data_IF_545649520448
#
_entry.id   IF_545649520448
#
_cell.length_a   1.000
_cell.length_b   1.000
_cell.length_c   1.000
_cell.angle_alpha   90.00
_cell.angle_beta   90.00
_cell.angle_gamma   90.00
#
_symmetry.space_group_name_H-M   'P 1'
#
loop_
_entity.id
_entity.type
_entity.pdbx_description
1 polymer ?
#
# COMPACT_ATOMS: atom_id res chain seq x y z
N UNK A 1 3.11 32.30 -11.71
CA UNK A 1 3.69 32.12 -10.00
C UNK A 1 3.00 31.27 -9.55
N UNK A 2 3.43 30.18 -9.42
CA UNK A 2 2.39 29.21 -8.41
C UNK A 2 3.31 29.26 -6.89
N UNK A 3 2.24 29.59 -6.34
CA UNK A 3 2.28 29.36 -4.65
C UNK A 3 3.29 28.05 -4.44
N UNK A 4 4.08 28.35 -3.96
CA UNK A 4 4.83 27.61 -2.84
C UNK A 4 4.47 27.38 -1.86
N UNK A 5 4.40 25.86 -1.17
CA UNK A 5 3.86 25.52 -0.14
C UNK A 5 4.76 26.37 1.40
N UNK A 6 4.53 26.77 2.54
CA UNK A 6 5.48 27.03 3.22
C UNK A 6 5.35 25.78 4.05
N UNK A 7 6.74 25.49 5.04
CA UNK A 7 6.52 24.13 5.87
C UNK A 7 6.63 24.61 7.31
N UNK A 8 5.85 24.88 8.31
CA UNK A 8 6.03 25.29 9.46
C UNK A 8 6.55 24.02 10.19
N UNK A 9 6.91 23.57 11.37
CA UNK A 9 7.42 22.46 12.17
C UNK A 9 6.60 21.55 12.44
N UNK A 10 5.25 22.52 13.53
CA UNK A 10 4.23 21.98 13.49
C UNK A 10 3.33 21.08 12.41
N UNK A 11 3.36 21.79 11.00
CA UNK A 11 2.60 20.98 10.16
C UNK A 11 3.62 20.07 9.71
N UNK A 12 4.75 19.82 9.89
CA UNK A 12 5.86 18.83 9.05
C UNK A 12 5.73 17.39 10.77
N UNK A 13 5.66 17.80 11.78
CA UNK A 13 5.66 17.00 12.69
C UNK A 13 3.91 16.30 12.62
N UNK A 14 3.25 17.20 12.32
CA UNK A 14 1.78 16.39 12.55
C UNK A 14 1.57 15.28 11.14
N UNK A 15 2.03 15.88 9.98
CA UNK A 15 2.30 14.86 8.37
C UNK A 15 3.26 13.52 8.48
N UNK A 16 4.30 14.00 9.24
CA UNK A 16 4.75 12.89 9.95
C UNK A 16 4.56 11.90 10.70
N UNK A 17 3.61 12.11 11.51
CA UNK A 17 3.09 11.53 12.82
C UNK A 17 1.93 10.37 12.03
N UNK A 18 1.16 11.96 10.99
CA UNK A 18 0.74 10.47 10.06
C UNK A 18 0.77 9.28 9.60
N UNK A 19 2.01 9.76 9.21
CA UNK A 19 2.93 8.58 8.49
C UNK A 19 2.96 7.07 9.18
N UNK A 20 3.33 7.62 10.24
CA UNK A 20 4.09 6.75 11.81
C UNK A 20 2.91 6.31 12.00
N UNK A 21 1.21 6.78 11.97
CA UNK A 21 0.14 6.38 12.80
C UNK A 21 -0.18 5.42 11.62
N UNK A 22 -0.24 5.59 10.23
CA UNK A 22 -0.66 4.52 8.77
C UNK A 22 0.38 3.03 8.72
N UNK A 23 1.70 3.70 9.37
CA UNK A 23 2.27 2.68 9.04
C UNK A 23 2.11 1.34 10.37
N UNK A 24 1.75 1.95 11.36
CA UNK A 24 1.42 0.79 12.59
C UNK A 24 0.48 0.32 12.57
N UNK A 25 -0.81 0.41 11.37
CA UNK A 25 -1.76 -0.73 10.73
C UNK A 25 -1.30 -1.82 10.54
N UNK A 26 0.02 -1.76 9.81
CA UNK A 26 0.67 -3.28 9.80
C UNK A 26 1.39 -3.48 11.17
N UNK A 27 1.87 -3.15 11.89
CA UNK A 27 2.10 -3.82 13.61
C UNK A 27 0.21 -4.23 14.19
N UNK A 28 -0.34 -3.36 13.83
CA UNK A 28 -1.96 -3.92 14.53
C UNK A 28 -2.41 -5.07 14.00
N UNK A 29 -2.61 -5.02 12.31
CA UNK A 29 -2.27 -6.52 11.64
C UNK A 29 -1.90 -7.54 12.02
N UNK A 30 -0.53 -7.66 11.91
CA UNK A 30 0.45 -8.89 12.91
C UNK A 30 -0.27 -8.95 14.07
N UNK A 31 -0.57 -8.54 15.23
CA UNK A 31 -0.77 -8.40 16.60
C UNK A 31 -2.10 -9.31 16.47
N UNK A 32 -3.17 -8.67 15.54
CA UNK A 32 -4.22 -9.58 15.22
C UNK A 32 -3.72 -10.81 15.00
N UNK A 33 -3.09 -10.87 14.11
CA UNK A 33 -2.44 -12.72 13.25
C UNK A 33 -2.28 -13.79 14.53
N UNK A 34 -1.81 -13.40 15.69
CA UNK A 34 -1.25 -14.11 16.89
C UNK A 34 -2.50 -14.78 17.58
N UNK A 35 -4.15 -14.28 17.08
CA UNK A 35 -4.87 -14.77 18.13
C UNK A 35 -5.95 -15.91 17.25
N UNK A 36 -5.51 -16.14 16.18
CA UNK A 36 -5.85 -17.24 15.14
C UNK A 36 -4.95 -18.47 15.60
N UNK A 37 -5.64 -19.49 16.26
CA UNK A 37 -4.71 -20.72 16.49
C UNK A 37 -4.58 -21.83 15.38
N UNK A 38 -5.08 -21.46 14.04
CA UNK A 38 -4.87 -22.16 12.48
C UNK A 38 -4.52 -20.95 11.70
N UNK A 39 -3.83 -21.50 10.60
CA UNK A 39 -3.58 -20.88 9.07
C UNK A 39 -4.87 -20.98 8.59
N UNK A 40 -5.60 -19.70 8.38
CA UNK A 40 -6.73 -19.73 7.46
C UNK A 40 -6.74 -19.24 6.18
N UNK A 41 -6.22 -20.09 4.99
CA UNK A 41 -6.29 -19.27 4.10
C UNK A 41 -7.45 -18.42 3.62
N UNK A 42 -8.63 -18.90 3.45
CA UNK A 42 -9.89 -17.77 3.27
C UNK A 42 -9.70 -17.11 4.11
N UNK A 43 -8.88 -16.61 5.23
CA UNK A 43 -8.90 -15.30 6.01
C UNK A 43 -8.29 -14.48 5.59
N UNK A 44 -7.20 -14.88 5.11
CA UNK A 44 -6.27 -13.99 4.08
C UNK A 44 -6.65 -13.78 2.87
N UNK A 45 -6.89 -14.44 2.00
CA UNK A 45 -7.63 -14.20 0.36
C UNK A 45 -8.85 -13.11 1.13
N UNK A 46 -9.72 -12.86 1.77
CA UNK A 46 -10.37 -12.04 2.48
C UNK A 46 -10.03 -10.63 2.95
N UNK A 47 -8.93 -11.14 3.69
CA UNK A 47 -8.17 -9.30 4.03
C UNK A 47 -7.53 -8.68 2.93
N UNK A 48 -6.64 -9.88 1.94
CA UNK A 48 -6.23 -9.12 0.82
C UNK A 48 -7.08 -8.91 -0.23
N UNK A 49 -7.50 -9.22 -0.32
CA UNK A 49 -9.45 -8.60 -1.16
C UNK A 49 -9.22 -7.13 -0.58
N UNK A 50 -9.51 -7.24 1.02
CA UNK A 50 -10.14 -6.58 1.18
C UNK A 50 -9.51 -5.06 1.11
N UNK A 51 -7.53 -5.34 1.30
CA UNK A 51 -6.62 -4.21 1.14
C UNK A 51 -6.82 -3.78 -0.45
N UNK A 52 -6.88 -4.43 -1.26
CA UNK A 52 -6.88 -4.10 -2.50
C UNK A 52 -8.28 -3.23 -3.29
N UNK A 53 -9.05 -4.00 -2.53
CA UNK A 53 -10.61 -3.00 -2.41
C UNK A 53 -10.27 -1.12 -1.57
N UNK A 54 -9.91 -1.27 -0.41
CA UNK A 54 -9.72 0.09 -0.05
C UNK A 54 -8.77 0.63 -0.80
N UNK A 55 -7.74 0.16 -1.27
CA UNK A 55 -6.63 0.68 -2.21
C UNK A 55 -6.94 1.19 -3.73
N UNK A 56 -8.18 0.39 -4.38
CA UNK A 56 -8.48 0.56 -5.40
C UNK A 56 -9.33 2.23 -5.51
N UNK A 57 -10.63 1.65 -4.12
CA UNK A 57 -11.30 2.41 -3.92
C UNK A 57 -10.72 4.23 -3.69
N UNK A 58 -9.48 4.32 -2.76
CA UNK A 58 -8.75 5.63 -2.50
C UNK A 58 -8.43 6.27 -3.83
N UNK A 59 -7.67 4.94 -4.22
CA UNK A 59 -6.43 5.64 -5.25
C UNK A 59 -7.24 6.86 -6.16
N UNK A 60 -8.86 6.35 -6.86
CA UNK A 60 -9.24 6.20 -7.84
C UNK A 60 -10.47 7.48 -7.63
N UNK A 61 -11.03 7.60 -6.15
CA UNK A 61 -11.92 8.74 -5.64
C UNK A 61 -11.62 9.79 -5.01
N UNK A 62 -10.21 9.59 -4.04
CA UNK A 62 -9.91 10.75 -3.36
C UNK A 62 -8.31 11.20 -4.09
N UNK A 63 -7.78 9.96 -4.12
CA UNK A 63 -5.85 10.75 -5.16
C UNK A 63 -6.21 10.87 -6.17
N UNK A 64 -6.41 10.16 -7.16
CA UNK A 64 -6.69 10.86 -8.38
C UNK A 64 -7.74 11.89 -8.60
N UNK A 65 -8.61 12.11 -7.88
CA UNK A 65 -9.51 13.51 -7.70
C UNK A 65 -8.51 14.47 -7.72
N UNK A 66 -8.29 14.65 -6.28
CA UNK A 66 -7.49 15.67 -5.44
C UNK A 66 -6.36 15.89 -6.63
N UNK A 67 -5.37 14.96 -7.63
CA UNK A 67 -4.15 15.20 -8.27
C UNK A 67 -5.14 16.34 -9.19
N UNK A 68 -6.51 15.55 -9.71
CA UNK A 68 -6.76 16.33 -11.12
C UNK A 68 -7.34 18.02 -11.05
N UNK A 69 -8.08 17.89 -9.14
CA UNK A 69 -8.41 19.19 -8.63
C UNK A 69 -6.89 20.37 -8.87
N UNK A 70 -6.10 19.87 -8.25
CA UNK A 70 -4.52 20.62 -8.12
C UNK A 70 -4.40 21.26 -10.02
N UNK A 71 -4.15 19.90 -10.45
CA UNK A 71 -3.54 19.66 -11.86
C UNK A 71 -4.44 21.92 -12.76
N UNK A 72 -5.92 20.87 -12.75
CA UNK A 72 -6.38 21.88 -13.33
C UNK A 72 -6.56 23.44 -12.81
N UNK A 73 -6.54 23.51 -11.32
CA UNK A 73 -6.48 25.02 -11.63
C UNK A 73 -5.23 25.59 -11.57
N UNK A 74 -4.39 24.90 -11.42
CA UNK A 74 -2.70 25.27 -11.79
C UNK A 74 -2.57 25.56 -13.37
N UNK A 75 -2.94 24.73 -14.41
CA UNK A 75 -2.92 24.50 -16.02
C UNK A 75 -4.07 25.17 -16.82
N UNK A 76 -5.30 24.95 -16.08
CA UNK A 76 -6.40 25.14 -16.51
C UNK A 76 -7.22 23.38 -16.90
N UNK A 77 -8.51 23.37 -17.12
CA UNK A 77 -9.12 22.36 -17.21
C UNK A 77 -8.67 21.07 -17.85
N UNK A 78 -8.51 21.85 -19.58
CA UNK A 78 -7.81 20.25 -20.35
C UNK A 78 -6.74 19.85 -20.15
N UNK A 79 -5.47 21.06 -20.17
CA UNK A 79 -3.93 20.78 -19.83
C UNK A 79 -4.06 20.08 -18.25
N UNK A 80 -4.24 20.78 -17.19
CA UNK A 80 -4.66 19.87 -15.98
C UNK A 80 -4.94 18.31 -15.93
N UNK A 81 -6.53 18.06 -16.62
CA UNK A 81 -6.40 16.70 -16.80
C UNK A 81 -5.86 15.74 -17.85
N UNK A 82 -5.40 16.55 -18.77
CA UNK A 82 -4.14 15.52 -19.56
C UNK A 82 -3.12 15.24 -18.77
N UNK A 83 -2.21 15.79 -18.22
CA UNK A 83 -1.24 15.93 -17.62
C UNK A 83 -1.86 14.76 -16.01
N UNK A 84 -2.89 14.84 -15.27
CA UNK A 84 -3.34 13.73 -14.41
C UNK A 84 -2.96 12.46 -14.84
N UNK A 85 -3.80 12.36 -16.20
CA UNK A 85 -4.30 10.98 -17.01
C UNK A 85 -2.30 10.43 -17.43
N UNK A 86 -1.77 11.30 -17.52
CA UNK A 86 -0.36 11.04 -18.24
C UNK A 86 0.14 10.69 -16.84
N UNK A 87 0.27 11.48 -15.72
CA UNK A 87 1.35 11.22 -14.68
C UNK A 87 0.64 9.65 -13.88
N UNK A 88 -0.59 9.40 -13.86
CA UNK A 88 -1.11 8.19 -13.38
C UNK A 88 -0.83 6.99 -14.59
N UNK A 89 -0.74 6.95 -15.48
CA UNK A 89 0.05 6.26 -16.57
C UNK A 89 1.71 5.62 -16.42
N UNK A 90 2.00 6.99 -16.11
CA UNK A 90 3.11 6.82 -15.55
C UNK A 90 3.52 6.21 -14.75
N UNK A 91 2.90 6.57 -13.93
CA UNK A 91 2.93 5.95 -12.29
C UNK A 91 2.46 4.43 -12.52
N UNK A 92 1.78 3.59 -12.99
CA UNK A 92 2.25 2.42 -13.47
C UNK A 92 2.87 2.02 -13.53
N UNK A 93 3.50 2.61 -15.25
CA UNK A 93 4.73 2.04 -16.12
C UNK A 93 5.81 2.24 -15.49
N UNK A 94 6.07 3.15 -14.41
CA UNK A 94 6.96 3.11 -13.19
C UNK A 94 7.64 2.01 -12.19
N UNK A 95 5.91 1.61 -12.17
CA UNK A 95 5.81 0.34 -10.64
C UNK A 95 6.14 -0.82 -11.26
N UNK A 96 5.38 -1.23 -12.58
CA UNK A 96 5.74 -2.10 -13.90
C UNK A 96 6.77 -2.29 -14.49
N UNK A 97 7.45 -1.48 -14.28
CA UNK A 97 9.22 -1.58 -14.68
C UNK A 97 10.03 -2.40 -13.54
N UNK A 98 9.60 -1.44 -12.76
CA UNK A 98 10.14 -1.73 -10.87
C UNK A 98 10.02 -3.34 -10.79
N UNK A 99 8.97 -3.64 -10.97
CA UNK A 99 8.65 -5.11 -10.01
C UNK A 99 9.15 -6.12 -11.57
N UNK A 100 9.20 -5.66 -13.19
CA UNK A 100 9.81 -6.58 -13.87
C UNK A 100 11.66 -6.44 -13.38
N UNK A 101 12.04 -5.84 -13.07
CA UNK A 101 13.82 -5.24 -12.75
C UNK A 101 13.84 -6.46 -11.43
N UNK A 102 12.77 -6.99 -10.52
CA UNK A 102 13.08 -7.93 -8.96
C UNK A 102 13.04 -8.99 -9.95
N UNK A 103 13.82 -10.03 -9.41
CA UNK A 103 13.91 -11.72 -10.57
C UNK A 103 13.46 -12.20 -9.77
N UNK A 104 12.65 -13.32 -11.27
CA UNK A 104 11.46 -13.93 -10.12
C UNK A 104 11.46 -14.90 -9.32
N UNK A 105 12.92 -15.19 -8.98
CA UNK A 105 13.44 -16.00 -7.78
C UNK A 105 12.70 -14.81 -6.11
N UNK A 106 13.15 -13.65 -6.68
CA UNK A 106 12.89 -12.57 -5.63
C UNK A 106 11.69 -11.80 -5.71
N UNK A 107 10.83 -12.04 -7.06
CA UNK A 107 9.72 -11.59 -6.96
C UNK A 107 8.47 -11.88 -6.42
N UNK A 108 7.30 -11.73 -6.14
CA UNK A 108 6.78 -12.19 -5.28
C UNK A 108 5.35 -12.38 -6.10
N UNK A 109 5.73 -12.00 -6.86
CA UNK A 109 5.04 -11.81 -8.09
C UNK A 109 4.36 -13.24 -9.12
N UNK A 110 5.35 -13.98 -8.77
CA UNK A 110 5.77 -15.47 -10.32
C UNK A 110 6.20 -16.44 -8.92
N UNK A 111 5.18 -16.86 -8.22
CA UNK A 111 5.63 -18.04 -6.87
C UNK A 111 5.28 -19.28 -8.11
N UNK A 112 5.99 -19.89 -8.29
CA UNK A 112 6.12 -20.90 -9.10
C UNK A 112 5.44 -22.01 -8.72
N UNK A 113 4.35 -22.47 -9.76
CA UNK A 113 3.96 -23.98 -9.29
C UNK A 113 4.25 -24.70 -10.39
N UNK A 114 5.65 -24.99 -9.43
CA UNK A 114 6.73 -26.44 -9.92
C UNK A 114 5.16 -27.61 -9.65
N UNK A 115 4.55 -28.00 -10.86
CA UNK A 115 4.33 -29.38 -11.29
C UNK A 115 5.42 -30.27 -11.76
N UNK A 116 5.27 -31.49 -10.64
CA UNK A 116 5.65 -32.80 -10.83
C UNK A 116 7.44 -32.45 -10.88
N UNK A 117 8.21 -32.58 -10.15
CA UNK A 117 9.45 -33.64 -10.34
C UNK A 117 9.84 -33.99 -8.91
N UNK A 118 9.76 -35.15 -8.44
CA UNK A 118 10.26 -35.87 -6.95
C UNK A 118 11.80 -35.38 -6.91
N UNK A 119 11.55 -34.98 -5.62
CA UNK A 119 12.74 -34.30 -4.43
C UNK A 119 12.00 -34.64 -3.35
N UNK A 120 13.46 -34.58 -2.41
CA UNK A 120 13.56 -35.74 -1.09
C UNK A 120 12.52 -34.92 -0.11
N UNK A 121 11.90 -35.79 0.52
CA UNK A 121 10.94 -35.16 1.55
C UNK A 121 12.17 -34.95 2.79
N UNK A 122 12.09 -33.41 3.38
CA UNK A 122 12.81 -32.55 4.44
C UNK A 122 11.79 -31.28 4.38
N UNK A 123 11.15 -31.49 5.12
CA UNK A 123 10.18 -30.16 6.19
C UNK A 123 9.81 -29.14 5.29
N UNK A 124 9.33 -29.60 4.37
CA UNK A 124 9.37 -28.29 3.37
C UNK A 124 8.44 -27.36 3.36
N UNK A 125 7.04 -27.40 4.55
CA UNK A 125 5.77 -26.55 4.69
C UNK A 125 6.41 -25.12 5.48
N UNK A 126 7.14 -25.29 6.21
CA UNK A 126 7.89 -24.42 7.34
C UNK A 126 9.13 -23.51 6.57
N UNK A 127 9.85 -24.01 5.63
CA UNK A 127 10.29 -23.23 4.35
C UNK A 127 10.02 -22.39 3.45
N UNK A 128 8.83 -23.15 3.35
CA UNK A 128 7.90 -22.37 2.24
C UNK A 128 7.11 -21.43 2.50
N UNK A 129 6.27 -21.12 4.28
CA UNK A 129 6.08 -20.63 4.82
C UNK A 129 6.88 -19.18 5.03
N UNK A 130 8.00 -19.06 5.47
CA UNK A 130 9.18 -18.75 5.77
C UNK A 130 9.53 -17.62 4.89
N UNK A 131 9.69 -18.15 3.31
CA UNK A 131 9.86 -17.57 2.62
C UNK A 131 8.66 -17.04 1.55
N UNK A 132 7.57 -16.87 1.90
CA UNK A 132 6.29 -16.22 1.32
C UNK A 132 6.26 -15.24 2.38
N UNK A 133 6.24 -15.34 3.78
CA UNK A 133 6.24 -14.06 4.70
C UNK A 133 7.01 -13.15 4.63
N UNK A 134 8.96 -13.45 4.12
CA UNK A 134 9.69 -12.57 4.16
C UNK A 134 9.73 -12.23 2.79
N UNK A 135 9.04 -12.76 1.86
CA UNK A 135 9.10 -12.02 0.39
C UNK A 135 7.53 -10.77 0.40
N UNK A 136 6.43 -11.16 1.26
CA UNK A 136 5.75 -10.13 1.57
C UNK A 136 5.50 -9.22 1.77
N UNK A 137 6.74 -9.48 3.36
CA UNK A 137 7.47 -7.98 4.11
C UNK A 137 8.22 -6.86 3.35
N UNK A 138 8.82 -7.98 2.52
CA UNK A 138 10.02 -7.03 1.17
C UNK A 138 8.51 -6.23 -0.02
N UNK A 139 7.70 -6.84 -0.52
CA UNK A 139 6.90 -6.70 -1.55
C UNK A 139 5.75 -5.41 -0.97
N UNK A 140 5.46 -5.41 0.69
CA UNK A 140 4.31 -4.45 1.55
C UNK A 140 5.64 -3.50 1.84
N UNK A 141 6.46 -3.67 2.05
CA UNK A 141 7.67 -2.62 2.07
C UNK A 141 7.86 -1.24 0.95
N UNK A 142 7.57 -2.21 -0.20
CA UNK A 142 7.81 -1.45 -1.24
C UNK A 142 5.99 -0.87 -1.46
N UNK A 143 5.52 -1.08 -1.16
CA UNK A 143 3.91 -0.38 -1.50
C UNK A 143 3.54 0.25 -0.62
N UNK A 144 4.05 0.20 0.54
CA UNK A 144 4.39 1.64 1.63
C UNK A 144 4.76 2.44 1.22
N UNK A 145 5.77 2.85 0.36
CA UNK A 145 6.64 3.52 0.37
C UNK A 145 6.08 4.55 -0.43
N UNK A 146 5.31 4.51 -1.73
CA UNK A 146 4.31 5.61 -2.13
C UNK A 146 3.29 5.87 -1.42
N UNK A 147 2.70 5.27 -0.49
CA UNK A 147 1.42 5.72 0.49
C UNK A 147 2.04 6.08 1.89
N UNK A 148 3.64 6.67 2.09
CA UNK A 148 3.89 7.24 3.44
C UNK A 148 4.34 8.72 2.23
N UNK A 149 4.92 8.64 1.07
CA UNK A 149 4.74 9.86 0.58
C UNK A 149 3.15 10.81 -0.12
N UNK A 150 1.92 9.84 -0.12
CA UNK A 150 0.91 10.21 -0.40
C UNK A 150 0.23 10.84 1.11
N UNK A 151 0.44 10.39 2.18
CA UNK A 151 -0.28 10.89 3.10
C UNK A 151 0.60 11.78 3.59
N UNK A 152 1.64 12.48 3.66
CA UNK A 152 2.31 12.99 4.75
C UNK A 152 2.53 14.57 3.33
N UNK A 153 2.31 14.20 1.82
CA UNK A 153 2.02 15.43 0.73
C UNK A 153 0.89 15.80 0.97
N UNK A 154 -0.28 15.16 1.34
CA UNK A 154 -1.85 15.64 1.50
C UNK A 154 -2.07 16.06 2.90
N UNK A 155 -1.35 16.17 4.25
CA UNK A 155 -1.30 16.09 5.30
C UNK A 155 -0.47 17.48 5.26
N UNK A 156 0.65 17.90 3.99
CA UNK A 156 1.60 19.39 4.29
C UNK A 156 0.02 20.17 3.37
N UNK A 157 -0.10 19.18 2.43
CA UNK A 157 -1.12 20.18 1.63
C UNK A 157 -2.88 20.84 2.29
N UNK A 158 -3.13 19.89 2.70
CA UNK A 158 -4.48 20.11 3.37
C UNK A 158 -4.55 19.10 5.07
N UNK A 159 -4.43 19.52 5.71
CA UNK A 159 -4.54 18.63 6.99
C UNK A 159 -5.45 17.29 7.50
N UNK A 160 -6.90 18.09 6.64
CA UNK A 160 -8.24 17.26 6.54
C UNK A 160 -7.86 16.28 5.78
N UNK A 161 -7.38 16.37 4.30
CA UNK A 161 -7.35 15.58 3.21
C UNK A 161 -6.22 14.19 4.10
N UNK A 162 -5.27 15.06 4.54
CA UNK A 162 -4.23 14.06 5.43
C UNK A 162 -4.75 13.01 6.32
N UNK A 163 -5.53 13.60 6.81
CA UNK A 163 -6.44 12.49 8.19
C UNK A 163 -6.66 11.66 7.43
N UNK A 164 -8.13 12.24 6.16
CA UNK A 164 -8.71 10.84 5.65
C UNK A 164 -7.78 10.08 4.84
N UNK A 165 -6.78 10.57 3.94
CA UNK A 165 -5.72 9.55 3.64
C UNK A 165 -5.27 8.84 4.61
N UNK A 166 -4.38 9.06 5.48
CA UNK A 166 -3.93 8.56 6.99
C UNK A 166 -4.55 7.08 7.31
N UNK A 167 -6.14 7.44 7.71
CA UNK A 167 -7.08 6.96 8.25
C UNK A 167 -7.37 5.38 7.35
N UNK A 168 -7.40 5.95 5.91
CA UNK A 168 -7.89 4.71 4.79
C UNK A 168 -6.44 4.34 5.07
N UNK A 169 -5.44 4.42 5.06
CA UNK A 169 -4.15 3.52 4.29
C UNK A 169 -3.86 2.79 6.14
N UNK A 170 -4.19 3.24 7.24
CA UNK A 170 -4.38 2.33 8.11
C UNK A 170 -5.05 1.50 7.82
N UNK A 171 -6.63 1.49 7.76
CA UNK A 171 -7.42 0.39 7.79
C UNK A 171 -7.02 -0.73 6.72
N UNK A 172 -6.28 -0.23 5.80
CA UNK A 172 -5.81 -1.42 4.73
C UNK A 172 -4.59 -2.39 5.35
N UNK A 173 -3.75 -1.77 6.05
CA UNK A 173 -2.65 -2.20 6.54
C UNK A 173 -2.75 -2.98 7.21
N UNK A 174 -4.03 -3.14 8.16
CA UNK A 174 -3.91 -4.25 8.97
C UNK A 174 -3.78 -5.23 8.24
N UNK A 175 -4.88 -5.91 7.17
CA UNK A 175 -4.93 -6.72 6.23
C UNK A 175 -3.53 -7.09 5.73
N UNK A 176 -2.43 -6.40 5.11
CA UNK A 176 -1.43 -6.36 5.14
C UNK A 176 -0.19 -6.91 6.04
N UNK A 177 -0.79 -6.56 7.47
CA UNK A 177 -0.01 -6.84 8.68
C UNK A 177 -0.46 -8.25 8.87
N UNK A 178 -1.27 -9.08 8.44
CA UNK A 178 -1.93 -10.14 8.77
C UNK A 178 -1.01 -11.13 7.98
N UNK A 179 -0.94 -10.29 6.70
CA UNK A 179 -0.24 -11.39 5.21
C UNK A 179 0.66 -11.81 5.61
N UNK A 180 1.65 -10.39 6.23
CA UNK A 180 2.94 -10.57 6.89
C UNK A 180 3.49 -11.77 7.41
N UNK A 181 2.70 -11.48 8.53
CA UNK A 181 2.72 -11.58 9.84
C UNK A 181 2.26 -13.58 10.23
N UNK A 182 1.51 -14.01 9.83
CA UNK A 182 0.62 -15.30 9.62
C UNK A 182 1.79 -16.19 9.59
N UNK A 183 2.29 -16.34 7.73
CA UNK A 183 3.31 -17.40 6.93
C UNK A 183 4.58 -16.96 7.65
N UNK A 184 5.01 -16.03 8.23
CA UNK A 184 6.36 -16.41 9.72
C UNK A 184 5.70 -16.52 10.51
N UNK A 185 4.92 -16.71 11.46
CA UNK A 185 4.18 -16.72 12.65
C UNK A 185 4.23 -18.76 12.55
N UNK A 186 3.66 -18.97 11.69
CA UNK A 186 3.31 -20.62 11.44
C UNK A 186 4.43 -20.97 10.51
N UNK A 187 5.56 -20.77 10.26
CA UNK A 187 6.75 -20.93 9.93
C UNK A 187 7.75 -21.20 11.05
N UNK A 188 7.86 -20.32 12.06
CA UNK A 188 8.90 -19.87 12.92
C UNK A 188 8.74 -20.46 14.18
N UNK A 189 7.16 -20.25 14.35
CA UNK A 189 6.46 -20.40 15.64
C UNK A 189 7.00 -19.02 16.75
N UNK A 190 7.56 -18.24 15.99
CA UNK A 190 7.99 -16.86 16.95
C UNK A 190 7.20 -15.84 16.71
N UNK A 191 6.46 -15.05 17.61
CA UNK A 191 5.27 -13.91 17.18
C UNK A 191 6.25 -12.68 17.33
N UNK A 192 7.64 -12.73 18.15
CA UNK A 192 8.73 -11.66 17.94
C UNK A 192 8.97 -11.31 16.49
N UNK A 193 9.53 -12.79 15.46
CA UNK A 193 9.70 -12.34 14.69
C UNK A 193 8.52 -12.08 13.32
N UNK A 194 7.58 -12.40 13.15
CA UNK A 194 6.24 -12.27 12.59
C UNK A 194 6.38 -10.78 12.86
N UNK A 195 5.88 -10.51 13.82
CA UNK A 195 5.76 -8.90 14.33
C UNK A 195 6.39 -8.08 13.84
N UNK A 196 7.95 -8.54 14.02
CA UNK A 196 9.27 -7.43 13.19
C UNK A 196 9.21 -7.36 11.49
N UNK A 197 9.01 -8.83 11.59
CA UNK A 197 9.10 -8.44 9.75
C UNK A 197 7.95 -7.88 9.50
N UNK A 198 6.64 -7.47 10.01
CA UNK A 198 5.45 -6.95 9.31
C UNK A 198 5.71 -5.62 9.86
N UNK A 199 5.79 -5.44 11.27
CA UNK A 199 6.13 -3.55 11.32
C UNK A 199 7.48 -3.30 10.84
N UNK A 200 8.01 -3.70 10.63
CA UNK A 200 9.63 -3.06 9.87
C UNK A 200 9.34 -3.04 8.21
N UNK A 201 7.67 -3.80 7.82
CA UNK A 201 7.44 -3.17 6.59
C UNK A 201 6.57 -2.31 6.26
N UNK A 202 5.76 -2.37 7.46
CA UNK A 202 4.94 -0.57 7.57
C UNK A 202 5.75 0.22 8.12
N UNK A 203 7.09 0.59 8.79
CA UNK A 203 8.16 1.85 8.57
C UNK A 203 8.05 2.27 7.66
N UNK A 204 8.36 1.45 6.11
CA UNK A 204 8.28 2.07 5.19
C UNK A 204 7.82 3.53 4.54
N UNK A 205 6.84 3.16 5.53
CA UNK A 205 5.90 4.90 5.27
C UNK A 205 6.71 6.29 5.79
N UNK A 206 6.55 6.38 6.97
CA UNK A 206 7.43 7.33 7.59
C UNK A 206 8.93 7.27 6.35
N UNK A 207 9.83 6.19 6.07
CA UNK A 207 10.99 6.39 5.30
C UNK A 207 10.61 6.74 3.95
N UNK A 208 9.39 6.78 3.68
CA UNK A 208 8.57 6.93 2.18
C UNK A 208 8.58 8.45 2.21
N UNK A 209 7.50 9.10 3.62
CA UNK A 209 7.10 10.63 3.36
C UNK A 209 8.85 11.30 3.71
N UNK A 210 9.53 10.36 4.55
CA UNK A 210 10.73 11.79 4.73
C UNK A 210 11.70 11.98 3.45
N UNK A 211 11.91 10.55 2.39
CA UNK A 211 12.74 10.30 1.45
C UNK A 211 11.74 11.30 0.19
N UNK A 212 11.19 11.64 0.28
CA UNK A 212 9.65 12.20 -0.27
C UNK A 212 10.01 13.83 -0.59
N UNK A 213 9.44 14.27 1.12
CA UNK A 213 9.85 15.61 1.45
C UNK A 213 11.73 16.17 0.97
N UNK A 214 12.70 15.51 1.50
CA UNK A 214 14.02 16.05 1.22
C UNK A 214 14.20 15.94 -0.50
N UNK A 215 13.30 14.94 -1.52
CA UNK A 215 13.65 15.15 -2.56
C UNK A 215 12.47 16.16 -3.45
N UNK A 216 11.16 16.71 -2.84
CA UNK A 216 10.49 17.35 -3.48
C UNK A 216 10.17 18.80 -2.84
N UNK A 217 10.54 19.12 -1.63
CA UNK A 217 10.44 20.43 -0.65
C UNK A 217 11.02 21.49 -1.94
N UNK A 218 11.67 21.24 -2.80
CA UNK A 218 12.46 22.47 -3.22
C UNK A 218 11.46 22.97 -3.82
N UNK A 219 10.37 22.31 -5.13
CA UNK A 219 9.75 22.10 -6.02
C UNK A 219 8.14 21.92 -5.85
N UNK A 220 7.67 22.14 -4.25
CA UNK A 220 6.83 21.96 -4.18
C UNK A 220 5.73 22.45 -4.30
N UNK A 221 4.57 22.50 -5.04
CA UNK A 221 3.33 23.29 -5.45
C UNK A 221 2.31 22.52 -5.98
N UNK A 222 1.06 22.88 -6.61
CA UNK A 222 0.16 22.44 -6.89
C UNK A 222 0.35 21.47 -8.06
N UNK A 223 1.43 21.85 -8.99
CA UNK A 223 1.99 21.13 -9.92
C UNK A 223 2.74 19.68 -9.92
N UNK A 224 3.55 19.87 -9.08
CA UNK A 224 4.60 18.94 -8.15
C UNK A 224 3.02 17.77 -7.08
N UNK A 225 2.57 18.36 -6.87
CA UNK A 225 1.47 17.72 -5.90
C UNK A 225 0.86 16.92 -6.77
N UNK A 226 0.06 17.54 -7.73
CA UNK A 226 -0.87 16.87 -8.39
C UNK A 226 -0.15 15.77 -9.61
N UNK A 227 1.40 16.11 -10.12
CA UNK A 227 1.27 15.03 -10.70
C UNK A 227 1.83 14.05 -9.75
N UNK A 228 2.48 14.51 -8.61
CA UNK A 228 2.92 12.98 -7.61
C UNK A 228 1.76 12.10 -7.25
N UNK A 229 1.03 13.03 -6.94
CA UNK A 229 -0.64 12.09 -6.83
C UNK A 229 -1.18 11.51 -7.86
N UNK A 230 -1.51 12.02 -8.71
CA UNK A 230 -1.70 11.02 -9.50
C UNK A 230 -0.34 9.50 -10.03
N UNK A 231 0.60 9.90 -10.04
CA UNK A 231 1.67 8.61 -10.25
C UNK A 231 1.32 7.71 -9.60
N UNK A 232 1.14 8.52 -7.77
CA UNK A 232 1.04 7.66 -6.85
C UNK A 232 -0.86 6.67 -6.55
N UNK A 233 -1.87 7.31 -7.31
CA UNK A 233 -2.73 6.85 -7.70
C UNK A 233 -2.61 5.75 -8.46
N UNK A 234 -1.92 5.84 -9.65
CA UNK A 234 -1.42 5.12 -10.75
C UNK A 234 -1.10 3.46 -10.03
N UNK A 235 0.23 4.09 -9.28
CA UNK A 235 1.18 2.98 -8.48
C UNK A 235 -0.29 2.19 -7.32
N UNK A 236 -0.71 3.00 -6.65
CA UNK A 236 -1.89 1.75 -5.79
C UNK A 236 -3.04 1.01 -6.56
N UNK A 237 -3.24 1.48 -7.76
CA UNK A 237 -4.16 0.78 -8.55
C UNK A 237 -3.42 -0.47 -9.28
N UNK A 238 -1.96 -0.38 -9.62
CA UNK A 238 -1.14 -1.33 -9.85
C UNK A 238 -0.86 -2.18 -9.31
N UNK A 239 -0.67 -2.38 -8.04
CA UNK A 239 -0.35 -3.36 -6.96
C UNK A 239 -1.66 -4.14 -6.55
N UNK A 240 -2.60 -3.09 -6.52
CA UNK A 240 -3.70 -3.49 -6.03
C UNK A 240 -4.36 -5.02 -7.13
N UNK A 241 -3.84 -5.17 -8.28
CA UNK A 241 -4.27 -5.56 -9.07
C UNK A 241 -3.39 -6.67 -9.77
N UNK A 242 -1.71 -6.37 -9.93
CA UNK A 242 -0.73 -7.55 -10.39
C UNK A 242 -0.21 -8.13 -8.98
N UNK A 243 -0.09 -7.87 -7.34
CA UNK A 243 -0.17 -8.32 -6.29
C UNK A 243 -1.26 -8.73 -5.43
N UNK A 244 -1.94 -7.95 -4.71
CA UNK A 244 -3.20 -7.80 -3.80
C UNK A 244 -3.90 -8.93 -4.00
N UNK A 245 -4.99 -8.77 -5.11
CA UNK A 245 -5.52 -9.58 -5.93
C UNK A 245 -5.13 -10.85 -5.93
N UNK A 246 -4.21 -10.98 -6.65
CA UNK A 246 -3.48 -12.38 -7.36
C UNK A 246 -2.88 -13.18 -6.25
N UNK A 247 -2.51 -12.71 -4.95
CA UNK A 247 -1.69 -13.08 -3.88
C UNK A 247 -3.66 -13.30 -3.00
N UNK A 248 -4.26 -12.75 -2.82
CA UNK A 248 -5.49 -13.27 -2.05
C UNK A 248 -6.27 -14.28 -3.03
N UNK A 249 -5.96 -14.17 -4.82
CA UNK A 249 -6.93 -15.79 -5.19
C UNK A 249 -5.83 -16.90 -4.36
N UNK A 250 -4.32 -16.81 -4.60
CA UNK A 250 -3.57 -17.70 -4.07
C UNK A 250 -4.11 -18.21 -3.04
N UNK A 251 -4.10 -17.70 -2.25
CA UNK A 251 -4.63 -18.05 -0.74
C UNK A 251 -5.62 -18.60 -0.69
N UNK A 252 -6.43 -17.92 -1.26
CA UNK A 252 -7.93 -18.61 -1.27
C UNK A 252 -8.94 -18.76 -2.31
N UNK A 253 -10.04 -18.93 -1.91
CA UNK A 253 -11.05 -19.06 -3.41
C UNK A 253 -11.84 -17.70 -3.65
N UNK A 254 -11.19 -17.36 -5.07
CA UNK A 254 -11.87 -16.22 -6.01
C UNK A 254 -12.74 -15.36 -5.27
N UNK A 255 -14.15 -16.07 -5.28
CA UNK A 255 -14.79 -15.44 -4.58
C UNK A 255 -14.68 -14.65 -3.47
N UNK A 256 -14.24 -15.34 -2.51
CA UNK A 256 -13.91 -14.78 -1.29
C UNK A 256 -13.32 -13.56 -1.10
N UNK A 257 -11.91 -13.62 -1.95
CA UNK A 257 -10.88 -12.60 -2.58
C UNK A 257 -12.08 -11.34 -3.21
N UNK A 258 -12.97 -11.41 -4.40
CA UNK A 258 -13.33 -10.73 -4.45
C UNK A 258 -14.76 -9.65 -3.98
N UNK A 259 -15.39 -10.33 -2.91
CA UNK A 259 -15.87 -10.70 -1.69
C UNK A 259 -15.48 -9.42 -0.89
N UNK A 260 -14.13 -9.57 -0.57
CA UNK A 260 -13.02 -9.01 0.09
C UNK A 260 -12.74 -7.75 -0.55
N UNK A 261 -12.67 -7.28 -1.62
CA UNK A 261 -12.25 -6.31 -2.52
C UNK A 261 -13.85 -5.52 -2.31
N UNK A 262 -15.21 -5.91 -2.70
CA UNK A 262 -16.07 -5.50 -2.76
C UNK A 262 -16.22 -4.60 -1.17
N UNK A 263 -16.11 -5.35 0.02
CA UNK A 263 -16.63 -5.25 1.30
C UNK A 263 -15.06 -3.66 1.59
N UNK A 264 -14.01 -3.60 0.91
CA UNK A 264 -12.74 -3.11 1.00
C UNK A 264 -13.53 -1.89 0.81
N UNK A 265 -13.78 -1.45 -0.39
CA UNK A 265 -15.01 -0.24 -1.30
C UNK A 265 -15.25 -0.18 -0.35
N UNK A 266 -16.66 -0.73 -0.19
CA UNK A 266 -17.66 -0.67 0.60
C UNK A 266 -16.98 0.47 2.00
N UNK A 267 -16.16 -0.29 2.77
CA UNK A 267 -16.01 0.85 4.16
C UNK A 267 -15.24 1.36 3.94
N UNK A 268 -14.16 1.75 2.89
CA UNK A 268 -13.36 2.98 2.54
C UNK A 268 -14.29 4.15 1.95
N UNK A 269 -15.65 3.92 0.95
CA UNK A 269 -16.28 4.73 0.60
C UNK A 269 -17.05 5.30 1.67
N UNK A 270 -17.53 4.77 2.36
CA UNK A 270 -18.36 5.38 3.76
C UNK A 270 -17.21 5.86 4.70
N UNK A 271 -15.78 5.84 5.18
CA UNK A 271 -14.76 6.00 5.90
C UNK A 271 -14.54 7.99 5.02
N UNK A 272 -14.64 7.49 3.47
CA UNK A 272 -14.45 9.11 2.56
C UNK A 272 -15.47 9.84 3.18
N UNK A 273 -16.96 9.06 3.22
CA UNK A 273 -18.34 10.14 3.22
C UNK A 273 -18.13 10.65 4.54
N UNK A 274 -17.54 9.93 5.82
CA UNK A 274 -17.73 10.59 7.07
C UNK A 274 -16.69 11.70 7.03
N UNK A 275 -15.55 11.53 6.64
CA UNK A 275 -14.45 12.28 6.68
C UNK A 275 -14.50 13.80 5.77
N UNK A 276 -15.19 13.35 4.51
CA UNK A 276 -15.82 14.95 3.99
C UNK A 276 -15.94 16.01 4.51
#
# INVERSE_FOLDING_TARGET
MHAMYEFDVSTLLFAFGLTVFAGLGTGVGSLMSFFSKKFNPKFLAASLGFSAGVMIYVAMIEIFVKARESLEGALGAKAGYTLTTVAFFAGIAVIAIIDKVIPDYENPHEIQDHGSETKPYVDSNDSKLMRMGFFSALAIAIHNFPEGLATFMAAISEPKLGISIAVAIAIHNIPEGVAVSAPIYYATKSRKKAFWYSLLSGLAEPVGAFIGFFLLRRWFNDITFGFVFAAVAGIMVYISLDELLPTAEEYGEHHVAITGVIAGMIVMAVSLVMLS
#
